data_IF_876652901223
#
_entry.id   IF_876652901223
#
_cell.length_a   1.000
_cell.length_b   1.000
_cell.length_c   1.000
_cell.angle_alpha   90.00
_cell.angle_beta   90.00
_cell.angle_gamma   90.00
#
_symmetry.space_group_name_H-M   'P 1'
#
loop_
_entity.id
_entity.type
_entity.pdbx_description
1 polymer ?
#
# COMPACT_ATOMS: atom_id res chain seq x y z
N UNK A 1 65.62 0.13 7.88
CA UNK A 1 64.68 -0.99 8.92
C UNK A 1 63.20 -0.53 9.60
N UNK A 2 62.42 -0.22 8.31
CA UNK A 2 61.24 -1.37 8.70
C UNK A 2 59.90 -0.66 9.57
N UNK A 3 59.01 -0.59 9.52
CA UNK A 3 57.72 -1.11 9.07
C UNK A 3 56.94 -1.16 10.41
N UNK A 4 55.73 -0.93 10.95
CA UNK A 4 54.22 -0.66 9.97
C UNK A 4 53.39 0.04 10.54
N UNK A 5 52.82 1.00 10.66
CA UNK A 5 52.12 1.55 11.32
C UNK A 5 50.66 1.42 11.01
N UNK A 6 50.00 0.61 11.75
CA UNK A 6 48.62 -0.13 11.71
C UNK A 6 47.80 1.27 11.02
N UNK A 7 47.08 0.84 9.75
CA UNK A 7 45.82 1.33 9.32
C UNK A 7 44.76 1.29 9.93
N UNK A 8 43.89 2.41 10.18
CA UNK A 8 42.20 1.76 10.69
C UNK A 8 41.69 1.47 9.61
N UNK A 9 41.00 0.41 10.27
CA UNK A 9 39.85 -0.24 9.28
C UNK A 9 38.82 0.38 9.78
N UNK A 10 38.13 1.33 9.29
CA UNK A 10 36.92 1.69 9.49
C UNK A 10 35.99 0.91 8.44
N UNK A 11 34.74 0.88 9.20
CA UNK A 11 33.61 0.10 9.13
C UNK A 11 33.18 0.98 7.40
N UNK A 12 33.05 -0.16 6.72
CA UNK A 12 32.78 -0.49 5.35
C UNK A 12 31.42 0.33 5.04
N UNK A 13 31.23 1.53 4.96
CA UNK A 13 30.53 2.22 4.66
C UNK A 13 29.54 1.45 3.12
N UNK A 14 28.40 0.95 3.76
CA UNK A 14 27.06 0.73 2.68
C UNK A 14 27.46 1.86 2.21
N UNK A 15 27.64 1.72 0.60
CA UNK A 15 26.99 2.46 -0.32
C UNK A 15 25.80 2.75 -0.95
N UNK A 16 25.37 3.94 0.25
CA UNK A 16 23.92 4.06 -0.19
C UNK A 16 23.86 4.75 -1.26
N UNK A 17 23.05 4.54 -2.44
CA UNK A 17 22.87 4.90 -3.73
C UNK A 17 22.31 6.57 -3.51
N UNK A 18 22.70 7.86 -3.87
CA UNK A 18 22.35 8.70 -3.28
C UNK A 18 21.38 8.92 -4.61
N UNK A 19 19.75 9.14 -3.81
CA UNK A 19 18.75 9.14 -4.76
C UNK A 19 18.32 10.48 -4.82
N UNK A 20 19.37 10.88 -6.00
CA UNK A 20 18.44 12.65 -5.92
C UNK A 20 17.33 11.92 -7.79
N UNK A 21 16.28 12.01 -7.11
CA UNK A 21 15.21 12.13 -8.48
C UNK A 21 15.32 13.66 -8.61
N UNK A 22 16.17 13.62 -9.79
CA UNK A 22 15.53 14.91 -10.89
C UNK A 22 14.65 15.49 -10.65
N UNK A 23 14.24 16.41 -10.06
CA UNK A 23 13.16 17.07 -9.94
C UNK A 23 12.60 18.00 -10.95
N UNK A 24 12.38 17.48 -11.63
CA UNK A 24 11.81 17.96 -13.07
C UNK A 24 10.81 16.68 -13.63
N UNK A 25 10.05 16.43 -12.66
CA UNK A 25 9.29 15.15 -13.19
C UNK A 25 8.39 15.67 -14.27
N UNK A 26 8.34 17.01 -14.47
CA UNK A 26 7.43 17.32 -15.84
C UNK A 26 8.05 17.94 -16.46
N UNK A 27 9.08 18.12 -16.68
CA UNK A 27 10.03 18.04 -18.13
C UNK A 27 10.39 16.66 -18.44
N UNK A 28 10.48 15.55 -17.78
CA UNK A 28 10.53 14.12 -18.02
C UNK A 28 9.00 13.90 -18.75
N UNK A 29 8.23 14.11 -18.01
CA UNK A 29 6.60 14.02 -18.50
C UNK A 29 6.82 14.30 -19.98
N UNK A 30 7.36 15.86 -20.16
CA UNK A 30 6.84 16.57 -21.53
C UNK A 30 7.79 15.63 -22.37
N UNK A 31 9.16 15.63 -22.17
CA UNK A 31 10.31 14.95 -22.86
C UNK A 31 9.66 13.78 -23.56
N UNK A 32 9.28 12.95 -22.80
CA UNK A 32 8.31 11.62 -23.10
C UNK A 32 7.38 11.93 -23.99
N UNK A 33 6.36 12.54 -24.07
CA UNK A 33 4.93 12.98 -24.89
C UNK A 33 5.64 13.43 -26.05
N UNK A 34 7.04 13.89 -26.48
CA UNK A 34 6.99 14.12 -27.77
C UNK A 34 8.28 12.98 -28.05
N UNK A 35 7.81 11.92 -27.55
CA UNK A 35 8.50 10.11 -27.86
C UNK A 35 9.94 10.50 -27.95
N UNK A 36 10.47 10.97 -26.99
CA UNK A 36 11.89 10.83 -26.73
C UNK A 36 12.00 10.35 -25.26
N UNK A 37 12.38 9.26 -24.51
CA UNK A 37 12.50 9.00 -23.06
C UNK A 37 12.82 7.95 -22.67
N UNK A 38 14.75 7.82 -22.92
CA UNK A 38 15.13 6.81 -21.75
C UNK A 38 15.08 7.24 -20.32
N UNK A 39 14.39 8.79 -19.85
CA UNK A 39 14.78 9.47 -18.99
C UNK A 39 13.63 8.87 -18.20
N UNK A 40 11.98 9.30 -18.91
CA UNK A 40 11.08 8.61 -17.98
C UNK A 40 10.77 7.06 -17.86
N UNK A 41 11.33 6.02 -18.92
CA UNK A 41 11.77 5.04 -18.57
C UNK A 41 12.40 4.52 -16.92
N UNK A 42 13.78 5.08 -17.71
CA UNK A 42 14.81 5.36 -16.22
C UNK A 42 14.37 5.69 -15.03
N UNK A 43 13.42 6.61 -15.20
CA UNK A 43 12.71 7.08 -13.55
C UNK A 43 11.32 6.64 -12.76
N UNK A 44 10.87 5.62 -14.12
CA UNK A 44 9.63 4.53 -13.65
C UNK A 44 10.54 3.37 -13.13
N UNK A 45 11.50 2.89 -13.45
CA UNK A 45 12.46 2.06 -13.34
C UNK A 45 13.03 1.83 -11.71
N UNK A 46 13.55 3.56 -11.73
CA UNK A 46 14.06 3.64 -10.35
C UNK A 46 13.03 3.82 -9.43
N UNK A 47 11.74 4.32 -9.52
CA UNK A 47 10.52 4.37 -8.31
C UNK A 47 10.21 2.69 -8.01
N UNK A 48 10.23 1.66 -8.80
CA UNK A 48 9.89 0.50 -8.85
C UNK A 48 10.95 -0.48 -8.40
N UNK A 49 12.24 -0.03 -8.46
CA UNK A 49 13.34 -0.63 -7.89
C UNK A 49 13.83 -0.21 -6.63
N UNK A 50 13.99 1.09 -6.42
CA UNK A 50 14.30 1.76 -5.59
C UNK A 50 13.18 2.80 -4.44
N UNK A 51 11.86 2.28 -4.83
CA UNK A 51 10.83 3.37 -4.36
C UNK A 51 10.79 3.37 -2.68
N UNK A 52 11.06 1.88 -1.85
CA UNK A 52 11.44 2.29 -0.53
C UNK A 52 12.68 2.40 0.25
N UNK A 53 13.69 2.40 -0.44
CA UNK A 53 15.04 2.96 0.00
C UNK A 53 14.76 4.67 -0.61
N UNK A 54 13.96 5.30 -0.85
CA UNK A 54 13.69 6.58 -0.99
C UNK A 54 13.39 7.25 0.61
N UNK A 55 14.31 8.87 0.33
CA UNK A 55 13.92 9.37 1.96
C UNK A 55 13.06 9.85 1.59
N UNK A 56 12.16 10.37 2.83
CA UNK A 56 11.17 11.07 2.88
C UNK A 56 11.05 12.24 2.44
N UNK A 57 12.45 13.52 2.26
CA UNK A 57 12.01 14.41 1.94
C UNK A 57 11.57 14.24 0.40
N UNK A 58 12.48 13.23 -0.26
CA UNK A 58 13.06 13.44 -1.99
C UNK A 58 11.18 12.53 -2.36
N UNK A 59 10.67 12.06 -1.25
CA UNK A 59 9.58 11.66 -2.07
C UNK A 59 8.44 12.38 -1.89
N UNK A 60 8.11 13.48 -0.65
CA UNK A 60 7.47 14.16 -0.21
C UNK A 60 7.33 15.34 -1.65
N UNK A 61 8.67 15.46 -1.94
CA UNK A 61 8.74 16.38 -3.47
C UNK A 61 8.45 15.96 -4.40
N UNK A 62 8.45 14.27 -4.97
CA UNK A 62 8.37 13.53 -5.54
C UNK A 62 6.84 13.91 -6.04
N UNK A 63 5.98 13.53 -4.81
CA UNK A 63 4.96 13.79 -4.66
C UNK A 63 3.84 14.86 -4.85
N UNK A 64 4.48 15.94 -4.56
CA UNK A 64 4.23 17.65 -4.95
C UNK A 64 4.16 17.80 -6.34
N UNK A 65 5.79 17.39 -6.89
CA UNK A 65 5.69 17.20 -8.23
C UNK A 65 4.87 16.81 -9.09
N UNK A 66 4.58 15.63 -8.61
CA UNK A 66 3.24 14.47 -9.09
C UNK A 66 1.97 15.26 -8.76
N UNK A 67 1.55 16.02 -8.23
CA UNK A 67 0.30 16.45 -8.20
C UNK A 67 0.21 18.15 -8.81
N UNK A 68 1.11 18.68 -8.85
CA UNK A 68 1.21 19.85 -9.93
C UNK A 68 1.51 19.16 -11.19
N UNK A 69 1.25 17.70 -11.63
CA UNK A 69 1.27 17.63 -13.13
C UNK A 69 0.30 16.40 -13.48
N UNK A 70 -1.12 16.12 -12.10
CA UNK A 70 -2.14 15.47 -12.40
C UNK A 70 -2.68 15.80 -13.35
N UNK A 71 -2.80 16.73 -14.37
CA UNK A 71 -3.83 17.14 -15.53
C UNK A 71 -2.94 16.15 -16.64
N UNK A 72 -1.76 16.38 -16.89
CA UNK A 72 -0.93 15.46 -17.44
C UNK A 72 -1.17 14.46 -17.42
N UNK A 73 -1.27 13.17 -16.25
CA UNK A 73 -1.17 11.90 -15.97
C UNK A 73 -1.91 10.82 -16.63
N UNK A 74 -2.17 11.15 -17.98
CA UNK A 74 -3.54 10.62 -18.46
C UNK A 74 -2.83 9.18 -19.04
N UNK A 75 -3.67 8.48 -19.70
CA UNK A 75 -3.37 6.87 -20.23
C UNK A 75 -1.84 6.62 -20.52
N UNK A 76 -1.14 7.39 -20.93
CA UNK A 76 0.27 7.70 -21.50
C UNK A 76 1.35 6.89 -20.29
N UNK A 77 0.75 7.99 -19.15
CA UNK A 77 2.10 7.75 -17.75
C UNK A 77 1.56 6.27 -17.22
N UNK A 78 0.60 5.77 -17.50
CA UNK A 78 0.27 4.34 -16.45
C UNK A 78 1.13 3.77 -15.69
N UNK A 79 2.08 3.82 -16.63
CA UNK A 79 3.35 3.53 -15.55
C UNK A 79 4.32 3.72 -14.94
N UNK A 80 4.03 5.26 -14.99
CA UNK A 80 4.29 5.69 -13.53
C UNK A 80 3.31 6.02 -12.55
N UNK A 81 2.32 6.12 -12.51
CA UNK A 81 1.07 6.00 -11.60
C UNK A 81 0.94 4.64 -10.91
N UNK A 82 0.82 3.70 -11.26
CA UNK A 82 1.52 2.13 -11.28
C UNK A 82 2.49 2.14 -10.30
N UNK A 83 3.91 2.60 -10.44
CA UNK A 83 5.10 2.72 -9.89
C UNK A 83 4.48 3.54 -8.43
N UNK A 84 4.00 4.55 -8.54
CA UNK A 84 4.03 5.26 -7.39
C UNK A 84 2.48 4.47 -6.38
N UNK A 85 1.48 3.93 -6.86
CA UNK A 85 0.46 3.64 -5.96
C UNK A 85 1.41 2.19 -5.90
N UNK A 86 2.28 1.40 -5.71
CA UNK A 86 2.32 0.23 -5.24
C UNK A 86 3.57 0.29 -3.73
N UNK A 87 4.14 2.08 -4.05
CA UNK A 87 4.88 2.14 -2.77
C UNK A 87 3.86 2.19 -1.39
N UNK A 88 5.34 1.98 -0.57
CA UNK A 88 4.56 1.54 1.05
C UNK A 88 5.12 2.72 1.27
N UNK A 89 4.08 3.73 1.87
CA UNK A 89 3.95 4.90 2.33
C UNK A 89 2.93 5.21 3.51
N UNK A 90 2.61 3.90 4.55
CA UNK A 90 1.91 3.78 5.71
C UNK A 90 2.63 4.14 6.62
N UNK A 91 3.87 3.55 6.82
CA UNK A 91 4.67 4.00 7.63
C UNK A 91 5.75 5.42 7.58
N UNK A 92 5.83 5.83 6.80
CA UNK A 92 6.21 7.13 6.13
C UNK A 92 5.90 8.11 7.47
N UNK A 93 6.71 9.16 7.53
CA UNK A 93 6.82 10.27 8.23
C UNK A 93 4.88 11.30 7.72
N UNK A 94 4.69 12.10 8.52
CA UNK A 94 3.10 12.45 8.54
C UNK A 94 3.05 13.67 6.94
N UNK A 95 4.35 13.80 6.48
CA UNK A 95 4.38 14.87 5.39
C UNK A 95 4.16 13.83 4.41
N UNK A 96 5.23 12.46 4.31
CA UNK A 96 4.76 11.85 2.97
C UNK A 96 3.40 11.69 2.68
N UNK A 97 2.85 10.99 4.24
CA UNK A 97 1.61 10.24 4.38
C UNK A 97 0.52 11.54 3.80
N UNK A 98 0.68 13.01 4.07
CA UNK A 98 -0.35 13.85 4.15
C UNK A 98 0.04 13.88 2.30
N UNK A 99 1.20 13.50 1.55
CA UNK A 99 1.01 14.33 0.29
C UNK A 99 0.84 12.70 -0.60
N UNK A 100 0.95 11.58 -0.47
CA UNK A 100 0.12 10.46 -0.70
C UNK A 100 -0.80 10.78 -1.36
N UNK A 101 -1.65 10.91 0.15
CA UNK A 101 -3.34 10.77 0.21
C UNK A 101 -3.99 12.41 -0.73
N UNK A 102 -2.83 13.38 -0.80
CA UNK A 102 -3.19 14.85 -1.21
C UNK A 102 -3.21 13.54 -3.13
N UNK A 103 -2.23 13.11 -3.91
CA UNK A 103 -2.03 12.60 -4.67
C UNK A 103 -3.25 11.98 -5.15
N UNK A 104 -3.49 10.95 -4.09
CA UNK A 104 -4.62 9.82 -4.50
C UNK A 104 -6.03 10.38 -4.71
N UNK A 105 -6.24 11.51 -4.15
CA UNK A 105 -7.30 12.23 -4.20
C UNK A 105 -6.97 12.90 -5.68
N UNK A 106 -6.19 13.62 -5.49
CA UNK A 106 -6.73 14.80 -6.83
C UNK A 106 -5.86 13.98 -8.14
N UNK A 107 -5.65 12.37 -8.01
CA UNK A 107 -5.95 11.54 -9.52
C UNK A 107 -7.20 10.77 -9.56
N UNK A 108 -8.09 10.62 -8.38
CA UNK A 108 -8.90 9.96 -8.59
C UNK A 108 -10.23 11.34 -9.23
N UNK A 109 -10.10 12.26 -8.70
CA UNK A 109 -11.04 13.60 -9.02
C UNK A 109 -11.04 13.91 -10.39
N UNK A 110 -9.13 13.92 -10.89
CA UNK A 110 -8.76 14.26 -12.51
C UNK A 110 -9.05 13.38 -12.84
N UNK A 111 -8.98 12.38 -12.76
CA UNK A 111 -8.76 10.92 -14.15
C UNK A 111 -9.56 9.58 -12.92
N UNK A 112 -10.88 9.71 -12.82
CA UNK A 112 -11.65 8.60 -12.37
C UNK A 112 -11.32 7.31 -13.11
N UNK A 113 -11.08 6.62 -14.26
CA UNK A 113 -10.78 5.32 -14.66
C UNK A 113 -9.36 5.02 -14.04
N UNK A 114 -8.76 5.48 -13.01
CA UNK A 114 -7.60 5.38 -11.90
C UNK A 114 -8.49 4.83 -10.31
N UNK A 115 -9.21 5.56 -10.52
CA UNK A 115 -10.07 5.06 -9.11
C UNK A 115 -10.32 3.78 -8.67
N UNK A 116 -10.47 2.87 -9.44
CA UNK A 116 -10.58 1.03 -8.78
C UNK A 116 -9.37 0.62 -8.81
N UNK A 117 -8.10 1.32 -9.45
CA UNK A 117 -6.89 1.39 -9.41
C UNK A 117 -5.97 1.59 -8.19
N UNK A 118 -6.61 2.40 -7.96
CA UNK A 118 -6.31 2.86 -6.49
C UNK A 118 -7.08 2.51 -5.36
N UNK A 119 -8.11 2.08 -5.47
CA UNK A 119 -8.41 1.81 -4.90
C UNK A 119 -8.24 0.04 -4.33
N UNK A 120 -8.03 -0.44 -5.47
CA UNK A 120 -7.27 -2.28 -5.29
C UNK A 120 -6.15 -1.88 -4.53
N UNK A 121 -5.26 -0.81 -4.89
CA UNK A 121 -4.20 -0.91 -3.88
C UNK A 121 -3.96 -0.23 -2.79
N UNK A 122 -5.14 0.58 -2.12
CA UNK A 122 -5.72 0.58 -0.61
C UNK A 122 -5.62 -0.73 -0.36
N UNK A 123 -7.07 -1.61 -0.73
CA UNK A 123 -7.57 -2.56 0.06
C UNK A 123 -6.33 -3.80 0.06
N UNK A 124 -5.64 -3.76 -1.18
CA UNK A 124 -4.37 -4.99 -1.12
C UNK A 124 -3.54 -4.70 0.19
N UNK A 125 -2.99 -3.20 0.34
CA UNK A 125 -2.58 -3.07 1.50
C UNK A 125 -2.94 -3.36 3.11
N UNK A 126 -3.93 -3.74 3.24
CA UNK A 126 -4.47 -4.19 4.75
C UNK A 126 -3.64 -6.01 4.90
N UNK A 127 -3.31 -6.31 3.59
CA UNK A 127 -2.65 -7.74 3.99
C UNK A 127 -1.02 -7.28 3.77
N UNK A 128 -0.35 -6.42 3.94
CA UNK A 128 1.10 -5.96 3.69
C UNK A 128 1.38 -6.19 5.39
N UNK A 129 0.29 -5.60 5.92
CA UNK A 129 1.27 -5.87 7.84
C UNK A 129 1.90 -7.31 8.14
N UNK A 130 2.79 -7.35 8.79
CA UNK A 130 3.46 -8.75 9.33
C UNK A 130 3.99 -8.98 10.82
N UNK A 131 3.34 -7.40 11.26
CA UNK A 131 3.11 -7.20 12.85
C UNK A 131 2.55 -8.26 13.31
N UNK A 132 3.25 -9.01 14.70
CA UNK A 132 2.47 -9.85 15.02
C UNK A 132 1.25 -9.81 16.09
N UNK A 133 0.52 -10.23 15.79
CA UNK A 133 -0.47 -9.45 16.77
C UNK A 133 -0.61 -10.44 18.12
N UNK A 134 -1.28 -9.91 19.48
CA UNK A 134 -1.21 -10.51 20.41
C UNK A 134 -2.80 -10.57 20.42
N UNK A 135 -3.12 -11.96 20.75
CA UNK A 135 -4.49 -12.19 21.10
C UNK A 135 -5.48 -11.71 20.19
N UNK A 136 -4.96 -12.05 18.73
CA UNK A 136 -5.80 -10.51 17.58
C UNK A 136 -5.60 -9.52 17.58
N UNK A 137 -5.38 -9.00 18.18
CA UNK A 137 -5.10 -7.61 18.91
C UNK A 137 -3.83 -7.04 17.86
N UNK A 138 -3.65 -5.88 17.29
CA UNK A 138 -3.35 -5.40 16.51
C UNK A 138 -1.97 -4.30 17.41
N UNK A 139 -1.10 -4.07 16.75
CA UNK A 139 -0.02 -3.10 17.73
C UNK A 139 -0.67 -1.66 17.27
N UNK A 140 0.01 -1.12 17.70
CA UNK A 140 -0.23 0.35 17.71
C UNK A 140 0.44 1.03 16.23
N UNK A 141 1.44 0.57 16.62
CA UNK A 141 1.78 1.15 15.06
C UNK A 141 1.08 0.58 13.38
N UNK A 142 0.69 -0.56 13.52
CA UNK A 142 -0.79 -1.60 12.59
C UNK A 142 -1.46 -0.56 12.59
N UNK A 143 -1.70 -0.44 13.86
CA UNK A 143 -3.17 0.52 13.90
C UNK A 143 -3.35 1.68 13.67
N UNK A 144 -1.90 2.73 13.48
CA UNK A 144 -1.70 3.68 12.80
C UNK A 144 -1.59 3.99 11.02
N UNK A 145 -1.09 2.89 10.99
CA UNK A 145 -0.79 2.25 9.40
C UNK A 145 -2.03 2.08 8.70
N UNK A 146 -2.91 1.26 9.37
CA UNK A 146 -4.45 0.87 8.64
C UNK A 146 -5.04 2.60 8.71
N UNK A 147 -5.14 2.65 9.75
CA UNK A 147 -6.10 4.66 9.84
C UNK A 147 -5.44 5.42 8.39
N UNK A 148 -4.40 5.39 8.10
CA UNK A 148 -3.63 6.34 6.95
C UNK A 148 -4.28 5.83 5.67
N UNK A 149 -4.65 4.02 5.66
CA UNK A 149 -5.38 3.71 4.66
C UNK A 149 -7.02 4.26 4.41
N UNK A 150 -7.60 3.45 5.80
CA UNK A 150 -9.00 4.38 5.91
C UNK A 150 -9.20 6.05 5.91
N UNK A 151 -8.09 6.69 6.25
CA UNK A 151 -8.31 8.40 5.77
C UNK A 151 -8.84 8.15 4.38
N UNK A 152 -7.76 8.05 3.73
CA UNK A 152 -7.49 7.91 1.97
C UNK A 152 -8.87 7.39 1.56
N UNK A 153 -9.33 6.00 2.14
CA UNK A 153 -10.56 5.64 1.67
C UNK A 153 -11.26 6.33 1.75
N UNK A 154 -11.62 7.02 2.80
CA UNK A 154 -13.22 8.06 3.49
C UNK A 154 -12.93 9.48 2.63
N UNK A 155 -11.56 9.52 2.41
CA UNK A 155 -11.82 11.03 1.51
C UNK A 155 -11.78 10.67 0.17
N UNK A 156 -11.24 9.80 -0.65
CA UNK A 156 -11.93 9.11 -1.31
C UNK A 156 -13.36 9.17 -2.20
N UNK A 157 -13.82 8.18 -0.50
CA UNK A 157 -15.60 8.01 -1.04
C UNK A 157 -16.27 9.44 -0.96
N UNK A 158 -15.64 10.76 0.02
CA UNK A 158 -16.44 11.39 -0.13
C UNK A 158 -16.28 12.45 -1.35
N UNK A 159 -15.00 12.72 -1.94
CA UNK A 159 -14.96 13.42 -3.62
C UNK A 159 -15.68 12.76 -4.63
N UNK A 160 -15.38 11.19 -4.80
CA UNK A 160 -15.95 10.25 -5.59
C UNK A 160 -16.95 9.55 -5.17
N UNK A 161 -18.63 10.06 -4.89
CA UNK A 161 -19.33 8.78 -4.47
C UNK A 161 -19.77 7.78 -4.52
N UNK A 162 -19.52 7.51 -6.37
CA UNK A 162 -19.45 6.35 -7.01
C UNK A 162 -18.51 5.25 -6.75
N UNK A 163 -17.35 5.99 -6.22
CA UNK A 163 -16.46 4.80 -5.98
C UNK A 163 -16.78 3.93 -4.55
N UNK A 164 -18.12 3.92 -4.12
CA UNK A 164 -18.83 3.40 -3.18
C UNK A 164 -18.91 1.63 -3.79
N UNK A 165 -19.14 1.61 -4.97
CA UNK A 165 -19.56 0.10 -5.77
C UNK A 165 -18.19 -0.28 -5.77
N UNK A 166 -16.96 0.36 -6.13
CA UNK A 166 -15.94 -0.08 -6.88
C UNK A 166 -15.02 -0.60 -5.09
N UNK A 167 -15.50 -0.13 -4.01
CA UNK A 167 -14.92 -0.28 -3.28
C UNK A 167 -15.42 -1.57 -2.28
N UNK A 168 -16.79 -1.96 -2.30
CA UNK A 168 -17.60 -3.26 -1.60
C UNK A 168 -17.01 -4.24 -3.06
N UNK A 169 -16.77 -4.24 -4.52
CA UNK A 169 -16.04 -5.00 -5.26
C UNK A 169 -14.71 -5.48 -4.86
N UNK A 170 -13.76 -4.50 -4.71
CA UNK A 170 -12.66 -4.85 -4.60
C UNK A 170 -12.39 -5.66 -3.32
N UNK A 171 -13.04 -4.99 -1.82
CA UNK A 171 -13.16 -5.61 -0.78
C UNK A 171 -12.90 -7.28 -0.78
N UNK A 172 -14.53 -8.20 -1.84
CA UNK A 172 -14.57 -9.08 -1.93
C UNK A 172 -13.71 -9.86 -2.99
N UNK A 173 -13.26 -9.45 -4.03
CA UNK A 173 -12.54 -9.75 -4.68
C UNK A 173 -10.83 -9.92 -4.34
N UNK A 174 -10.58 -9.08 -3.60
CA UNK A 174 -9.95 -9.05 -3.01
C UNK A 174 -9.39 -9.73 -1.37
N UNK A 175 -10.62 -10.51 -1.01
CA UNK A 175 -10.40 -11.24 0.33
C UNK A 175 -9.44 -12.36 0.25
N UNK A 176 -8.30 -12.46 1.25
CA UNK A 176 -7.37 -13.42 0.88
C UNK A 176 -8.34 -14.95 1.14
N UNK A 177 -7.18 -15.73 -0.26
CA UNK A 177 -7.41 -17.49 -0.82
C UNK A 177 -7.42 -17.74 1.00
N UNK A 178 -8.56 -19.09 0.86
CA UNK A 178 -8.15 -19.53 1.89
C UNK A 178 -6.85 -20.50 2.79
N UNK A 179 -6.48 -20.88 1.48
CA UNK A 179 -4.62 -21.21 1.87
C UNK A 179 -3.44 -19.95 2.23
N UNK A 180 -3.77 -19.01 2.44
CA UNK A 180 -3.68 -17.94 2.74
C UNK A 180 -3.00 -17.90 4.40
N UNK A 181 -2.30 -17.09 4.76
CA UNK A 181 -1.55 -17.41 6.09
C UNK A 181 -3.22 -16.95 7.11
N UNK A 182 -2.80 -17.38 8.12
CA UNK A 182 -3.81 -17.00 9.06
C UNK A 182 -3.68 -15.31 9.84
N UNK A 183 -2.62 -14.59 9.50
CA UNK A 183 -2.40 -13.60 9.83
C UNK A 183 -3.07 -12.51 8.49
N UNK A 184 -2.65 -12.76 7.07
CA UNK A 184 -3.21 -12.43 6.33
C UNK A 184 -4.97 -12.08 6.63
N UNK A 185 -5.97 -12.99 6.90
CA UNK A 185 -7.26 -12.64 7.20
C UNK A 185 -7.66 -12.43 8.43
N UNK A 186 -6.56 -12.25 9.46
CA UNK A 186 -6.98 -11.75 10.56
C UNK A 186 -6.42 -10.45 10.36
N UNK A 187 -5.86 -9.79 9.99
CA UNK A 187 -5.47 -8.27 9.26
C UNK A 187 -6.33 -7.56 8.47
N UNK A 188 -6.85 -8.54 6.96
CA UNK A 188 -8.10 -8.01 6.72
C UNK A 188 -9.49 -8.32 6.99
N UNK A 189 -9.81 -9.29 7.77
CA UNK A 189 -10.76 -9.25 8.56
C UNK A 189 -11.01 -7.61 9.55
N UNK A 190 -9.87 -7.93 10.04
CA UNK A 190 -10.08 -6.67 11.09
C UNK A 190 -10.73 -5.41 10.17
N UNK A 191 -9.33 -5.05 9.15
CA UNK A 191 -9.34 -3.83 8.32
C UNK A 191 -11.04 -3.62 7.74
N UNK A 192 -11.64 -4.83 7.29
CA UNK A 192 -13.21 -4.82 6.75
C UNK A 192 -13.89 -4.29 7.39
N UNK A 193 -14.02 -5.07 9.10
CA UNK A 193 -14.67 -4.50 10.10
C UNK A 193 -14.48 -2.54 10.29
N UNK A 194 -13.39 -2.00 10.28
CA UNK A 194 -13.39 -1.00 10.56
C UNK A 194 -14.06 -0.01 9.24
N UNK A 195 -14.30 -0.53 8.06
CA UNK A 195 -14.52 0.00 6.60
C UNK A 195 -16.44 -0.25 7.25
N UNK A 196 -17.27 -0.62 7.67
CA UNK A 196 -17.85 -0.72 8.07
C UNK A 196 -18.98 0.28 9.11
N UNK A 197 -17.68 0.80 10.27
CA UNK A 197 -17.94 2.17 10.67
C UNK A 197 -18.27 2.81 9.81
N UNK A 198 -17.65 3.57 8.75
CA UNK A 198 -17.95 4.66 8.14
C UNK A 198 -18.88 4.04 6.76
N UNK A 199 -18.98 2.80 6.21
CA UNK A 199 -20.24 2.53 5.44
C UNK A 199 -21.62 1.90 6.22
N UNK A 200 -22.35 1.86 7.30
CA UNK A 200 -23.05 1.02 7.61
C UNK A 200 -24.53 0.52 6.98
N UNK A 201 -24.72 1.11 5.67
CA UNK A 201 -25.55 0.28 4.66
C UNK A 201 -25.29 -0.85 4.10
N UNK A 202 -23.37 -0.78 4.26
CA UNK A 202 -23.13 -2.09 3.65
C UNK A 202 -22.79 -3.56 4.75
N UNK A 203 -23.19 -2.92 5.76
CA UNK A 203 -22.91 -4.08 7.15
C UNK A 203 -23.23 -5.12 6.87
N UNK A 204 -24.34 -5.06 6.55
CA UNK A 204 -24.90 -7.12 5.98
C UNK A 204 -23.85 -7.76 4.96
N UNK A 205 -24.04 -6.85 4.34
CA UNK A 205 -23.06 -7.56 2.61
C UNK A 205 -21.46 -7.82 3.30
N UNK A 206 -20.54 -6.80 4.27
CA UNK A 206 -19.53 -7.01 4.52
C UNK A 206 -19.27 -8.19 5.43
N UNK A 207 -20.59 -8.59 6.49
CA UNK A 207 -20.74 -9.20 7.25
C UNK A 207 -20.70 -11.01 6.72
N UNK A 208 -22.03 -11.08 6.26
CA UNK A 208 -22.05 -11.95 5.24
C UNK A 208 -20.63 -12.37 4.55
N UNK A 209 -20.40 -11.77 4.03
CA UNK A 209 -18.78 -12.41 3.48
C UNK A 209 -17.61 -12.82 4.04
N UNK A 210 -17.88 -12.16 5.05
CA UNK A 210 -16.60 -12.41 6.46
C UNK A 210 -16.94 -14.35 6.96
N UNK A 211 -18.19 -13.95 7.52
CA UNK A 211 -19.08 -15.14 7.81
C UNK A 211 -18.94 -16.44 6.74
N UNK A 212 -18.68 -16.15 5.57
CA UNK A 212 -18.80 -16.96 4.79
C UNK A 212 -17.39 -17.38 4.48
N UNK A 213 -16.27 -16.29 4.79
CA UNK A 213 -15.10 -16.82 4.56
C UNK A 213 -14.52 -18.27 5.76
N UNK A 214 -15.39 -17.90 7.06
CA UNK A 214 -14.76 -18.15 7.93
C UNK A 214 -15.50 -19.69 7.75
N UNK A 215 -16.54 -19.95 7.12
CA UNK A 215 -17.22 -21.22 7.18
C UNK A 215 -16.06 -21.66 6.16
N UNK A 216 -15.62 -21.19 4.90
CA UNK A 216 -14.79 -22.16 4.04
C UNK A 216 -13.26 -22.15 4.86
N UNK A 217 -12.99 -21.77 5.97
CA UNK A 217 -12.09 -21.85 6.31
C UNK A 217 -12.01 -23.39 7.13
N UNK A 218 -13.21 -23.28 7.99
CA UNK A 218 -13.82 -24.30 8.70
C UNK A 218 -13.88 -25.64 8.29
N UNK A 219 -14.58 -25.39 6.72
CA UNK A 219 -14.57 -27.04 5.69
C UNK A 219 -13.53 -27.17 5.39
N UNK A 220 -12.10 -26.50 5.70
CA UNK A 220 -10.99 -26.90 4.61
C UNK A 220 -10.34 -27.47 6.20
N UNK A 221 -10.47 -27.19 7.48
CA UNK A 221 -9.76 -27.34 8.52
C UNK A 221 -9.53 -28.87 8.66
N UNK A 222 -8.13 -29.50 8.66
CA UNK A 222 -7.87 -31.08 8.37
C UNK A 222 -8.46 -31.42 10.12
N UNK A 223 -9.09 -32.72 9.60
CA UNK A 223 -9.94 -32.94 11.03
C UNK A 223 -8.95 -33.56 11.94
N UNK A 224 -8.00 -33.86 11.72
CA UNK A 224 -6.62 -34.18 12.64
C UNK A 224 -5.91 -33.34 13.27
N UNK A 225 -6.03 -32.16 12.62
CA UNK A 225 -5.26 -30.65 13.54
C UNK A 225 -6.82 -30.40 14.44
N UNK A 226 -7.77 -30.41 14.65
CA UNK A 226 -8.83 -30.17 15.34
C UNK A 226 -8.95 -31.17 16.44
N UNK A 227 -8.92 -32.38 16.11
CA UNK A 227 -8.33 -33.74 17.38
C UNK A 227 -7.22 -33.41 18.09
N UNK A 228 -6.27 -32.81 17.73
CA UNK A 228 -5.10 -32.96 18.45
C UNK A 228 -5.42 -31.49 19.78
N UNK A 229 -5.19 -30.48 18.76
CA UNK A 229 -6.16 -29.58 20.01
C UNK A 229 -7.17 -29.50 20.89
N UNK A 230 -8.09 -30.37 21.04
CA UNK A 230 -9.25 -31.04 21.50
C UNK A 230 -8.27 -31.89 22.87
N UNK A 231 -7.21 -32.69 22.17
CA UNK A 231 -6.64 -33.57 23.45
C UNK A 231 -5.87 -32.85 24.32
N UNK A 232 -4.82 -31.71 23.17
CA UNK A 232 -3.80 -30.64 24.46
C UNK A 232 -4.79 -30.07 25.45
N UNK A 233 -6.31 -29.58 25.40
CA UNK A 233 -6.86 -28.94 26.16
C UNK A 233 -7.47 -29.97 27.20
N UNK A 234 -7.39 -30.76 27.68
CA UNK A 234 -7.77 -31.96 28.33
C UNK A 234 -6.78 -32.49 29.75
N UNK A 235 -5.69 -31.76 29.57
CA UNK A 235 -4.26 -32.23 30.83
C UNK A 235 -4.31 -30.90 31.35
#
# INVERSE_FOLDING_TARGET
>A
MSFIGRTSLGPSGSKTVRFQIDFNLKAHLLEHANQDSNKYEELVRKIRDHGQEIRDEDLSQLLKEARGCISMLNGNFRLFVQVVLILDWTHRSPEVVSEYQGFLLDLCAAHNYYTKHVIDQLITSFKRDSSEWKDGVPTEESVRRFQHIHDAIRQILTIVPMSKDILISQVQSLFPYFKRSAHEHETFIYNVLQIIQYLPGERYGFLKMIITQLITLDVHSPRSALEEREAGGSM
#
